data_IF_353458340741
#
_entry.id   IF_353458340741
#
_cell.length_a   1.000
_cell.length_b   1.000
_cell.length_c   1.000
_cell.angle_alpha   90.00
_cell.angle_beta   90.00
_cell.angle_gamma   90.00
#
_symmetry.space_group_name_H-M   'P 1'
#
loop_
_entity.id
_entity.type
_entity.pdbx_description
1 polymer ?
#
# COMPACT_ATOMS: atom_id res chain seq x y z
N UNK A 1 -0.20 19.06 5.95
CA UNK A 1 0.75 19.00 4.57
C UNK A 1 -0.61 18.57 3.38
N UNK A 2 -0.97 19.18 2.44
CA UNK A 2 -1.63 18.12 1.56
C UNK A 2 -1.10 17.71 0.89
N UNK A 3 -1.53 16.25 0.96
CA UNK A 3 -1.17 15.11 -0.16
C UNK A 3 -1.20 15.40 -1.70
N UNK A 4 -1.38 16.25 -2.31
CA UNK A 4 -1.34 17.10 -3.72
C UNK A 4 0.02 17.18 -3.78
N UNK A 5 0.40 18.58 -2.82
CA UNK A 5 1.74 18.52 -2.50
C UNK A 5 3.05 17.46 -2.63
N UNK A 6 2.93 16.36 -1.41
CA UNK A 6 3.57 15.84 -2.14
C UNK A 6 4.05 14.62 -2.96
N UNK A 7 2.25 14.48 -3.98
CA UNK A 7 2.63 14.14 -5.28
C UNK A 7 3.28 14.87 -6.14
N UNK A 8 2.78 16.10 -6.18
CA UNK A 8 3.02 17.17 -7.10
C UNK A 8 5.32 16.92 -6.52
N UNK A 9 5.84 16.66 -5.43
CA UNK A 9 7.04 17.23 -5.49
C UNK A 9 7.48 16.05 -5.85
N UNK A 10 6.82 14.48 -5.66
CA UNK A 10 7.23 13.46 -6.11
C UNK A 10 7.35 13.63 -7.69
N UNK A 11 6.55 13.80 -8.32
CA UNK A 11 6.26 13.96 -9.69
C UNK A 11 7.57 14.53 -10.48
N UNK A 12 8.03 15.95 -9.82
CA UNK A 12 8.83 16.82 -10.03
C UNK A 12 10.81 15.75 -9.85
N UNK A 13 10.49 15.51 -9.18
CA UNK A 13 12.05 14.27 -8.54
C UNK A 13 12.08 13.55 -9.28
N UNK A 14 10.88 12.46 -9.78
CA UNK A 14 11.20 11.37 -11.18
C UNK A 14 11.41 11.70 -12.45
N UNK A 15 10.58 12.86 -12.96
CA UNK A 15 10.69 13.85 -13.72
C UNK A 15 11.76 14.17 -14.18
N UNK A 16 12.65 14.16 -13.18
CA UNK A 16 14.56 14.92 -13.37
C UNK A 16 15.20 13.43 -13.51
N UNK A 17 14.73 12.44 -13.58
CA UNK A 17 15.57 11.07 -13.78
C UNK A 17 15.47 10.21 -14.50
N UNK A 18 15.73 9.58 -15.62
CA UNK A 18 15.21 9.24 -16.92
C UNK A 18 14.76 7.81 -16.70
N UNK A 19 15.41 7.03 -15.79
CA UNK A 19 14.97 5.90 -15.19
C UNK A 19 13.59 5.62 -14.23
N UNK A 20 13.47 7.01 -13.51
CA UNK A 20 11.86 7.43 -13.10
C UNK A 20 10.85 7.76 -13.88
N UNK A 21 11.28 8.19 -14.53
CA UNK A 21 10.34 8.58 -15.54
C UNK A 21 9.86 7.60 -17.22
N UNK A 22 10.68 6.75 -17.14
CA UNK A 22 10.38 5.53 -17.48
C UNK A 22 9.14 4.30 -16.35
N UNK A 23 9.29 4.03 -15.79
CA UNK A 23 8.75 3.34 -14.63
C UNK A 23 7.58 4.18 -14.20
N UNK A 24 7.43 6.00 -14.75
CA UNK A 24 5.97 6.18 -14.08
C UNK A 24 4.67 5.50 -14.70
N UNK A 25 5.00 5.23 -15.93
CA UNK A 25 3.86 4.54 -16.34
C UNK A 25 3.32 2.98 -15.68
N UNK A 26 3.99 2.40 -15.40
CA UNK A 26 3.84 1.04 -14.85
C UNK A 26 3.63 1.25 -12.93
N UNK A 27 3.06 2.42 -12.96
CA UNK A 27 2.64 2.41 -11.36
C UNK A 27 1.41 1.84 -10.74
N UNK A 28 0.78 0.58 -11.84
CA UNK A 28 -0.07 0.04 -11.72
C UNK A 28 0.43 -1.26 -11.10
N UNK A 29 1.15 -1.82 -12.34
CA UNK A 29 1.66 -3.19 -12.03
C UNK A 29 2.57 -3.44 -11.12
N UNK A 30 3.38 -2.11 -10.72
CA UNK A 30 4.38 -2.18 -9.44
C UNK A 30 3.26 -2.55 -7.91
N UNK A 31 1.98 -1.86 -7.85
CA UNK A 31 1.32 -1.98 -7.41
C UNK A 31 0.46 -3.52 -7.21
N UNK A 32 -0.31 -3.13 -8.37
CA UNK A 32 -1.04 -4.86 -8.22
C UNK A 32 -0.36 -6.33 -8.32
N UNK A 33 0.63 -6.49 -9.12
CA UNK A 33 2.03 -7.54 -8.55
C UNK A 33 2.09 -7.81 -7.49
N UNK A 34 2.45 -6.93 -6.30
CA UNK A 34 2.77 -7.13 -4.72
C UNK A 34 1.42 -7.50 -4.50
N UNK A 35 0.73 -6.99 -4.52
CA UNK A 35 -0.97 -7.38 -4.00
C UNK A 35 -1.05 -8.65 -4.07
N UNK A 36 -1.18 -9.10 -5.43
CA UNK A 36 -1.77 -10.25 -6.08
C UNK A 36 -0.82 -10.92 -5.00
N UNK A 37 0.69 -11.14 -5.11
CA UNK A 37 1.30 -12.17 -4.17
C UNK A 37 1.43 -12.31 -2.66
N UNK A 38 0.67 -10.81 -2.30
CA UNK A 38 0.63 -10.45 -0.96
C UNK A 38 -1.03 -11.80 -0.75
N UNK A 39 -1.59 -11.48 -1.68
CA UNK A 39 -2.84 -12.14 -1.28
C UNK A 39 -2.45 -13.80 -1.54
N UNK A 40 -1.58 -14.16 -2.39
CA UNK A 40 -1.16 -15.73 -2.53
C UNK A 40 -0.27 -16.32 -1.28
N UNK A 41 0.07 -15.49 -0.66
CA UNK A 41 1.00 -15.83 0.37
C UNK A 41 0.01 -16.11 1.75
N UNK A 42 -1.04 -15.43 1.92
CA UNK A 42 -2.20 -16.22 2.69
C UNK A 42 -2.57 -17.75 2.54
N UNK A 43 -2.40 -17.70 0.91
CA UNK A 43 -2.94 -19.41 0.50
C UNK A 43 -1.57 -20.27 0.91
N UNK A 44 -0.45 -20.02 1.18
CA UNK A 44 0.73 -20.58 0.85
C UNK A 44 1.82 -20.10 1.99
N UNK A 45 2.85 -21.25 2.30
CA UNK A 45 3.91 -21.09 3.07
C UNK A 45 4.72 -19.44 2.86
N UNK A 46 4.46 -18.59 3.82
CA UNK A 46 5.97 -17.39 3.32
C UNK A 46 7.21 -17.69 3.40
N UNK A 47 7.30 -17.59 2.08
CA UNK A 47 8.93 -17.74 1.63
C UNK A 47 9.34 -15.74 2.26
N UNK A 48 10.42 -15.79 3.58
CA UNK A 48 10.75 -14.51 3.75
C UNK A 48 11.58 -13.61 2.63
N UNK A 49 12.43 -14.32 1.65
CA UNK A 49 12.98 -13.20 0.58
C UNK A 49 11.57 -12.77 -0.47
N UNK A 50 10.66 -13.53 -0.43
CA UNK A 50 9.69 -12.69 -1.45
C UNK A 50 8.53 -12.25 -0.62
N UNK A 51 8.34 -12.30 0.81
CA UNK A 51 7.79 -11.03 1.33
C UNK A 51 8.63 -9.86 1.45
N UNK A 52 10.06 -10.15 1.26
CA UNK A 52 11.01 -8.51 1.29
C UNK A 52 10.80 -8.05 0.61
N UNK A 53 10.72 -8.73 -1.21
CA UNK A 53 11.01 -7.96 -2.21
C UNK A 53 9.28 -7.49 -2.39
N UNK A 54 7.95 -8.24 -2.21
CA UNK A 54 6.94 -7.62 -2.54
C UNK A 54 7.31 -6.40 -2.07
N UNK A 55 7.16 -6.59 -0.60
CA UNK A 55 7.31 -5.09 0.14
C UNK A 55 7.70 -3.98 -0.07
N UNK A 56 9.13 -3.91 -0.78
CA UNK A 56 9.87 -2.72 -1.87
C UNK A 56 9.10 -2.52 -2.95
N UNK A 57 8.75 -3.65 -3.64
CA UNK A 57 8.04 -3.34 -4.98
C UNK A 57 6.68 -2.47 -4.44
N UNK A 58 6.30 -2.87 -3.66
CA UNK A 58 4.48 -2.33 -2.83
C UNK A 58 4.76 -0.46 -2.72
N UNK A 59 6.24 -0.34 -1.99
CA UNK A 59 6.60 1.14 -1.75
C UNK A 59 7.04 1.75 -2.92
N UNK A 60 7.49 1.22 -3.81
CA UNK A 60 7.70 2.08 -5.22
C UNK A 60 6.93 1.99 -5.97
N UNK A 61 5.67 1.24 -5.99
CA UNK A 61 4.24 1.37 -6.56
C UNK A 61 3.39 2.82 -5.91
N UNK A 62 3.33 2.45 -4.69
CA UNK A 62 2.69 3.18 -3.86
C UNK A 62 3.13 5.06 -4.35
N UNK A 63 4.80 4.96 -4.36
CA UNK A 63 5.59 6.09 -4.11
C UNK A 63 5.12 6.49 -5.89
N UNK A 64 5.19 5.86 -6.83
CA UNK A 64 4.66 5.94 -8.30
C UNK A 64 3.05 6.46 -8.42
N UNK A 65 2.06 5.60 -7.82
CA UNK A 65 0.86 6.39 -7.77
C UNK A 65 0.46 7.40 -7.42
N UNK A 66 0.98 7.84 -6.45
CA UNK A 66 1.60 8.83 -5.22
C UNK A 66 1.75 10.31 -6.84
N UNK A 67 3.19 9.55 -7.09
CA UNK A 67 3.63 10.81 -7.96
C UNK A 67 2.48 11.08 -9.48
N UNK A 68 1.15 9.74 -9.57
CA UNK A 68 0.69 9.62 -10.95
C UNK A 68 -0.82 10.40 -10.83
N UNK A 69 -1.35 10.53 -9.55
CA UNK A 69 -2.48 10.85 -8.32
C UNK A 69 -3.41 9.60 -9.14
N UNK A 70 -2.97 8.44 -8.96
CA UNK A 70 -3.93 7.41 -9.49
C UNK A 70 -4.28 7.20 -7.53
N UNK A 71 -5.28 7.96 -7.08
CA UNK A 71 -5.49 8.05 -5.93
C UNK A 71 -6.86 6.91 -5.66
N UNK A 72 -7.18 6.68 -6.88
CA UNK A 72 -8.41 4.91 -6.87
C UNK A 72 -7.38 4.32 -6.54
N UNK A 73 -6.68 3.60 -7.31
CA UNK A 73 -5.68 2.72 -7.05
C UNK A 73 -4.66 2.64 -5.48
N UNK A 74 -4.65 3.56 -5.45
CA UNK A 74 -3.84 3.89 -3.71
C UNK A 74 -5.01 3.42 -2.83
N UNK A 75 -6.08 3.85 -2.94
CA UNK A 75 -7.21 3.73 -1.76
C UNK A 75 -7.13 2.20 -1.76
N UNK A 76 -7.48 1.52 -2.69
CA UNK A 76 -7.76 0.00 -3.41
C UNK A 76 -6.43 -0.64 -2.75
N UNK A 77 -5.26 -0.34 -2.62
CA UNK A 77 -4.26 -0.95 -1.89
C UNK A 77 -3.96 -1.15 -0.70
N UNK A 78 -4.21 0.41 0.12
CA UNK A 78 -4.40 0.57 1.18
C UNK A 78 -5.41 -0.52 2.08
N UNK A 79 -6.66 -0.09 1.71
CA UNK A 79 -7.68 -1.04 2.05
C UNK A 79 -7.50 -2.17 2.07
N UNK A 80 -7.06 -3.09 1.04
CA UNK A 80 -6.29 -4.82 0.99
C UNK A 80 -5.38 -4.73 2.28
N UNK A 81 -4.65 -3.96 2.05
CA UNK A 81 -3.52 -3.87 3.11
C UNK A 81 -4.13 -3.70 4.77
N UNK A 82 -4.85 -2.89 5.28
CA UNK A 82 -5.53 -2.86 6.07
C UNK A 82 -6.43 -3.99 6.44
N UNK A 83 -7.18 -4.70 5.59
CA UNK A 83 -7.79 -6.33 5.64
C UNK A 83 -6.95 -7.27 6.02
N UNK A 84 -5.96 -7.00 5.37
CA UNK A 84 -5.11 -8.56 5.78
C UNK A 84 -4.20 -8.08 7.59
N UNK A 85 -3.99 -6.65 7.61
CA UNK A 85 -3.94 -6.39 9.41
C UNK A 85 -4.92 -6.87 10.53
N UNK A 86 -6.30 -6.71 9.67
CA UNK A 86 -7.07 -6.91 10.78
C UNK A 86 -7.61 -8.66 10.81
N UNK A 87 -7.42 -9.32 9.50
CA UNK A 87 -7.40 -10.77 9.70
C UNK A 87 -6.02 -11.12 10.51
N UNK A 88 -4.98 -11.04 10.22
CA UNK A 88 -3.68 -11.13 11.32
C UNK A 88 -4.27 -10.61 12.47
N UNK A 89 -4.90 -9.26 12.80
CA UNK A 89 -4.96 -9.46 14.47
C UNK A 89 -6.34 -10.41 14.76
N UNK A 90 -7.75 -10.55 13.85
CA UNK A 90 -8.70 -11.59 14.61
C UNK A 90 -7.72 -13.09 14.03
N UNK A 91 -6.95 -13.63 14.17
CA UNK A 91 -6.01 -14.93 13.59
C UNK A 91 -5.23 -14.62 15.02
N UNK A 92 -4.69 -13.63 15.20
CA UNK A 92 -4.02 -13.61 16.92
C UNK A 92 -4.70 -13.28 18.08
N UNK A 93 -5.64 -12.97 17.93
CA UNK A 93 -6.49 -13.03 18.89
C UNK A 93 -7.57 -14.45 19.20
N UNK A 94 -7.69 -15.25 18.21
CA UNK A 94 -8.13 -16.43 18.37
C UNK A 94 -7.14 -17.37 18.75
N UNK A 95 -5.67 -17.54 17.87
CA UNK A 95 -4.55 -18.37 18.52
C UNK A 95 -4.18 -18.22 20.09
N UNK A 96 -3.95 -16.91 20.42
CA UNK A 96 -3.45 -16.81 21.66
C UNK A 96 -3.77 -16.58 23.12
N UNK A 97 -5.26 -16.60 22.74
CA UNK A 97 -6.36 -16.17 23.88
C UNK A 97 -6.19 -14.93 24.93
N UNK A 98 -5.14 -14.38 24.25
CA UNK A 98 -5.09 -12.78 25.25
C UNK A 98 -3.89 -11.66 24.63
N UNK A 99 -3.23 -12.00 23.62
CA UNK A 99 -2.20 -11.26 22.85
C UNK A 99 -2.43 -10.78 22.29
N UNK A 100 -3.25 -9.35 21.83
CA UNK A 100 -3.29 -8.48 20.78
C UNK A 100 -2.39 -7.95 20.26
N UNK A 101 -1.91 -8.45 18.49
CA UNK A 101 -0.75 -8.09 18.03
C UNK A 101 -0.22 -6.46 18.04
N UNK A 102 0.32 -5.77 18.90
CA UNK A 102 0.38 -4.29 18.34
C UNK A 102 1.02 -4.00 17.06
N UNK A 103 1.31 -4.95 16.96
CA UNK A 103 2.20 -4.49 15.25
C UNK A 103 0.82 -4.40 14.00
N UNK A 104 0.28 -5.44 14.44
CA UNK A 104 -1.23 -5.33 13.34
C UNK A 104 -2.13 -4.65 13.61
N UNK A 105 -2.12 -4.16 14.90
CA UNK A 105 -3.14 -3.12 15.32
C UNK A 105 -2.84 -1.69 14.73
N UNK A 106 -1.65 -1.31 14.82
CA UNK A 106 -0.63 0.05 14.33
C UNK A 106 -0.72 0.08 12.73
N UNK A 107 -0.53 -1.46 11.96
CA UNK A 107 -0.76 -1.75 10.42
C UNK A 107 -1.87 -1.06 10.05
N UNK A 108 -2.98 -1.87 10.80
CA UNK A 108 -4.40 -1.42 10.57
C UNK A 108 -4.96 0.23 10.54
N UNK A 109 -4.83 0.63 11.36
CA UNK A 109 -4.79 2.02 11.85
C UNK A 109 -3.85 3.04 10.52
N UNK A 110 -2.51 2.35 10.72
CA UNK A 110 -1.99 3.41 9.30
C UNK A 110 -2.82 2.99 7.71
N UNK A 111 -2.64 1.89 7.90
CA UNK A 111 -3.61 1.92 6.49
C UNK A 111 -4.88 2.10 6.05
N UNK A 112 -5.88 1.66 7.48
CA UNK A 112 -7.28 2.46 7.54
C UNK A 112 -6.91 4.08 6.95
N UNK A 113 -6.19 4.64 8.22
CA UNK A 113 -6.19 6.06 7.65
C UNK A 113 -5.41 6.39 6.29
N UNK A 114 -4.59 6.17 5.72
CA UNK A 114 -3.80 6.10 4.43
C UNK A 114 -5.08 5.82 3.39
N UNK A 115 -6.24 4.96 3.41
CA UNK A 115 -7.29 4.41 2.60
C UNK A 115 -8.03 5.36 2.89
N UNK A 116 -8.32 6.22 4.43
CA UNK A 116 -9.20 7.30 4.39
C UNK A 116 -8.95 8.45 3.05
N UNK A 117 -7.71 8.89 4.05
CA UNK A 117 -6.99 9.89 3.20
C UNK A 117 -6.87 10.18 1.47
N UNK A 118 -7.20 8.92 0.92
CA UNK A 118 -7.39 8.50 -0.65
C UNK A 118 -8.69 9.03 -0.89
N UNK A 119 -9.66 7.81 0.28
CA UNK A 119 -10.87 8.44 -0.16
C UNK A 119 -11.85 10.10 -0.10
N UNK A 120 -11.27 10.65 0.77
CA UNK A 120 -11.60 11.87 0.87
C UNK A 120 -11.36 12.69 -0.11
N UNK A 121 -10.37 12.37 -0.54
CA UNK A 121 -9.46 13.34 -1.97
C UNK A 121 -10.54 12.68 -3.13
N UNK A 122 -11.21 11.42 -3.54
CA UNK A 122 -11.83 10.91 -4.66
C UNK A 122 -13.24 11.71 -4.48
N UNK A 123 -13.40 11.35 -3.06
CA UNK A 123 -15.31 12.22 -3.08
C UNK A 123 -15.39 13.59 -2.57
N UNK A 124 -14.23 14.31 -2.83
CA UNK A 124 -13.90 15.77 -2.99
C UNK A 124 -14.21 16.32 -4.17
N UNK A 125 -13.49 14.94 -5.05
CA UNK A 125 -13.37 15.27 -6.51
C UNK A 125 -14.51 15.59 -7.25
N UNK A 126 -16.04 15.07 -6.30
CA UNK A 126 -17.37 15.26 -6.94
C UNK A 126 -17.81 16.84 -6.77
#
# INVERSE_FOLDING_TARGET
MKLENVGQALKSYFSGKPIWQALMPLDIVFLGVPLLLNLLTLCTVNIGFLSSLTLYLLIIGVLLAFANAHYMFLMGAFGLEALFELIYLIKALASYGHYLSSSALIGLIVYGLLTWGCFTKLSVSK
#
